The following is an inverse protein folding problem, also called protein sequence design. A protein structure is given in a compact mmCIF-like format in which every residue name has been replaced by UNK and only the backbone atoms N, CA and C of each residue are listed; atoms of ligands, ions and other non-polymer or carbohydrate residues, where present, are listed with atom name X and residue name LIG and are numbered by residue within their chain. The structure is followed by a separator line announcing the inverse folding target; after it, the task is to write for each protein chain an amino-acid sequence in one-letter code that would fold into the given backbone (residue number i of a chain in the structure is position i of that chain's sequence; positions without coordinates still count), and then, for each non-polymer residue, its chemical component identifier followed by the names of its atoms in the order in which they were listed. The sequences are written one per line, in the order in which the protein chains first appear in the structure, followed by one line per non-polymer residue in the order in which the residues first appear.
data_IF_396066001485
#
_entry.id   IF_396066001485
#
_cell.length_a   1.000
_cell.length_b   1.000
_cell.length_c   1.000
_cell.angle_alpha   90.00
_cell.angle_beta   90.00
_cell.angle_gamma   90.00
#
_symmetry.space_group_name_H-M   'P 1'
#
loop_
_entity.id
_entity.type
_entity.pdbx_description
1 polymer ?
#
# COMPACT_ATOMS: atom_id res chain seq x y z
N UNK A 1 4.39 1.61 3.95
CA UNK A 1 4.37 2.56 3.21
C UNK A 1 4.18 3.88 4.31
N UNK A 2 5.46 4.38 4.78
CA UNK A 2 4.99 5.56 5.23
C UNK A 2 6.99 6.69 5.26
N UNK A 3 6.66 8.10 4.63
CA UNK A 3 8.09 8.73 5.00
C UNK A 3 8.80 8.49 3.51
N UNK A 4 8.69 7.90 2.94
CA UNK A 4 9.48 7.43 1.74
C UNK A 4 10.37 5.77 2.16
N UNK A 5 9.54 5.14 2.94
CA UNK A 5 9.93 3.79 3.34
C UNK A 5 8.53 2.98 3.52
N UNK A 6 9.09 1.01 3.10
CA UNK A 6 8.40 0.39 2.79
C UNK A 6 8.69 -0.54 4.20
N UNK A 7 7.18 -0.18 5.19
CA UNK A 7 7.26 -1.68 6.01
C UNK A 7 6.59 -2.66 5.80
N UNK A 8 7.29 -4.09 6.10
CA UNK A 8 7.23 -5.16 5.58
C UNK A 8 6.99 -6.08 7.12
N UNK A 9 5.45 -7.10 6.49
CA UNK A 9 5.18 -7.20 8.00
C UNK A 9 4.82 -8.99 7.55
N UNK A 10 4.59 -9.68 8.45
CA UNK A 10 3.93 -11.16 8.07
C UNK A 10 3.68 -11.75 8.89
N UNK A 11 2.38 -12.52 8.50
CA UNK A 11 1.63 -13.34 9.60
C UNK A 11 2.04 -13.80 10.58
N UNK A 12 1.67 -14.61 11.75
CA UNK A 12 1.94 -15.52 13.10
C UNK A 12 2.13 -16.58 12.23
N UNK A 13 3.69 -16.95 12.37
CA UNK A 13 3.99 -18.58 12.37
C UNK A 13 4.70 -18.59 10.44
N UNK A 14 4.85 -17.35 9.92
CA UNK A 14 5.53 -17.46 8.16
C UNK A 14 6.40 -17.97 8.37
N UNK A 15 6.97 -18.69 7.61
CA UNK A 15 8.43 -19.11 7.52
C UNK A 15 9.18 -17.77 6.95
N UNK A 16 8.47 -16.86 6.48
CA UNK A 16 9.90 -15.77 6.13
C UNK A 16 10.53 -15.39 7.03
N UNK A 17 11.51 -14.20 6.57
CA UNK A 17 12.34 -13.79 7.69
C UNK A 17 13.33 -12.99 6.71
N UNK A 18 13.84 -12.10 7.85
CA UNK A 18 14.45 -10.61 7.42
C UNK A 18 15.37 -11.24 5.47
N UNK A 19 15.26 -10.04 4.72
CA UNK A 19 16.48 -10.53 3.34
C UNK A 19 16.95 -9.23 3.84
N UNK A 20 17.02 -8.42 2.53
CA UNK A 20 17.39 -7.17 2.32
C UNK A 20 16.86 -6.26 3.04
N UNK A 21 15.44 -6.60 3.59
CA UNK A 21 15.06 -5.76 4.56
C UNK A 21 14.43 -6.29 5.88
N UNK A 22 14.33 -5.48 6.59
CA UNK A 22 13.72 -6.18 8.02
C UNK A 22 11.91 -6.39 8.65
N UNK A 23 11.88 -7.48 8.95
CA UNK A 23 10.11 -8.19 9.27
C UNK A 23 10.21 -6.66 10.31
N UNK A 24 9.41 -5.88 10.22
CA UNK A 24 8.98 -4.62 10.92
C UNK A 24 7.82 -5.43 12.40
N UNK A 25 7.19 -6.50 12.05
CA UNK A 25 6.33 -7.26 13.03
C UNK A 25 5.47 -8.37 12.46
N UNK A 26 4.47 -8.34 12.94
CA UNK A 26 3.47 -9.39 13.04
C UNK A 26 2.10 -8.47 12.19
N UNK A 27 1.84 -8.83 11.51
CA UNK A 27 -0.02 -8.20 10.79
C UNK A 27 -0.61 -9.16 12.02
N UNK A 28 -1.73 -8.26 11.69
CA UNK A 28 -3.28 -8.87 12.88
C UNK A 28 -4.20 -8.97 11.71
N UNK A 29 -4.73 -9.92 11.83
CA UNK A 29 -5.90 -10.50 10.76
C UNK A 29 -7.39 -10.25 11.39
N UNK A 30 -7.60 -9.48 10.96
CA UNK A 30 -9.38 -9.00 10.77
C UNK A 30 -10.27 -9.80 9.63
N UNK A 31 -11.25 -10.57 9.93
CA UNK A 31 -12.07 -11.73 9.42
C UNK A 31 -11.32 -12.46 8.30
N UNK A 32 -9.56 -12.74 9.02
CA UNK A 32 -8.75 -13.13 7.84
C UNK A 32 -8.38 -11.94 7.20
N UNK A 33 -8.53 -10.95 7.11
CA UNK A 33 -7.78 -10.06 6.32
C UNK A 33 -6.75 -9.12 7.00
N UNK A 34 -5.69 -8.75 6.47
CA UNK A 34 -4.48 -7.35 7.07
C UNK A 34 -5.22 -6.49 7.46
N UNK A 35 -5.27 -5.79 8.73
CA UNK A 35 -5.39 -4.61 9.14
C UNK A 35 -4.43 -3.44 8.89
N UNK A 36 -4.85 -2.80 8.22
CA UNK A 36 -3.73 -1.61 8.48
C UNK A 36 -4.63 -0.33 9.24
N UNK A 37 -3.49 0.28 9.09
CA UNK A 37 -3.35 1.81 10.08
C UNK A 37 -2.95 2.99 9.46
N UNK A 38 -3.94 4.13 8.96
CA UNK A 38 -3.19 5.48 8.43
C UNK A 38 -3.49 6.18 9.56
N UNK A 39 -2.25 6.66 9.40
CA UNK A 39 -1.91 7.73 10.45
C UNK A 39 -2.62 9.56 10.42
N UNK A 40 -2.90 10.24 10.94
CA UNK A 40 -3.51 11.39 11.07
C UNK A 40 -2.61 12.09 10.36
N UNK A 41 -2.56 12.92 9.61
CA UNK A 41 -2.16 14.28 9.26
C UNK A 41 -0.50 13.64 8.31
N UNK A 42 0.14 12.48 9.03
CA UNK A 42 1.67 12.02 8.58
C UNK A 42 0.90 11.36 7.44
N UNK A 43 -0.07 10.77 7.02
CA UNK A 43 -0.69 9.72 5.98
C UNK A 43 0.48 8.67 5.74
N UNK A 44 1.18 8.20 6.94
CA UNK A 44 1.76 7.05 6.64
C UNK A 44 1.19 5.61 6.70
N UNK A 45 1.02 4.95 6.12
CA UNK A 45 0.35 3.31 5.95
C UNK A 45 1.10 1.82 6.72
N UNK A 46 0.97 2.02 7.81
CA UNK A 46 1.58 1.19 8.79
C UNK A 46 0.54 -0.28 9.04
N UNK A 47 0.97 -1.30 9.55
CA UNK A 47 -0.05 -2.56 10.37
C UNK A 47 -0.96 -1.88 11.43
N UNK A 48 -2.10 -1.99 11.87
CA UNK A 48 -2.96 -1.89 12.78
C UNK A 48 -2.48 -3.03 13.35
N UNK A 49 -2.20 -2.70 14.86
CA UNK A 49 -2.05 -3.52 16.02
C UNK A 49 -2.88 -4.08 16.83
N UNK A 50 -4.02 -3.57 16.63
CA UNK A 50 -5.32 -3.86 17.36
C UNK A 50 -5.07 -2.82 18.89
N UNK A 51 -4.57 -1.41 18.66
CA UNK A 51 -5.04 -0.59 19.78
C UNK A 51 -6.00 -0.03 19.13
N UNK A 52 -6.06 0.64 20.81
CA UNK A 52 -6.82 1.80 20.42
C UNK A 52 -6.39 3.48 19.54
N UNK A 53 -7.62 4.33 19.06
CA UNK A 53 -7.48 5.06 18.55
C UNK A 53 -7.07 6.38 19.63
N UNK A 54 -5.70 7.13 19.05
CA UNK A 54 -5.32 8.27 19.55
C UNK A 54 -6.92 9.25 20.08
N UNK A 55 -6.82 9.26 21.49
CA UNK A 55 -7.75 10.14 21.51
C UNK A 55 -9.39 9.61 21.57
N UNK A 56 -9.20 8.87 20.93
CA UNK A 56 -10.83 7.81 21.05
C UNK A 56 -11.39 8.46 19.47
N UNK A 57 -10.42 9.02 18.86
CA UNK A 57 -10.73 9.52 17.17
C UNK A 57 -10.57 8.65 16.28
N UNK A 58 -11.23 8.20 15.60
CA UNK A 58 -10.76 7.36 14.07
C UNK A 58 -11.95 6.21 13.40
N UNK A 59 -11.27 6.22 12.02
CA UNK A 59 -12.65 5.31 11.14
C UNK A 59 -11.90 4.52 11.23
N UNK A 60 -12.78 3.23 10.88
CA UNK A 60 -12.75 1.90 10.75
C UNK A 60 -13.71 1.47 9.20
N UNK A 61 -12.87 1.24 8.25
CA UNK A 61 -13.43 0.66 6.67
C UNK A 61 -13.11 -0.52 6.98
N UNK A 62 -14.26 -1.21 5.76
CA UNK A 62 -14.27 -2.48 5.62
C UNK A 62 -14.87 -2.92 4.17
N UNK A 63 -14.36 -3.69 3.96
CA UNK A 63 -14.94 -3.92 2.10
C UNK A 63 -16.30 -3.90 2.08
N UNK A 64 -17.01 -3.36 1.52
CA UNK A 64 -18.36 -3.68 1.25
C UNK A 64 -19.14 -3.33 -0.15
N UNK A 65 -20.09 -3.84 -0.84
CA UNK A 65 -20.52 -3.39 -2.41
C UNK A 65 -20.53 -1.99 -3.00
N UNK A 66 -20.70 -0.95 -1.94
CA UNK A 66 -20.57 0.21 -2.06
C UNK A 66 -20.08 1.34 -1.04
N UNK A 67 -19.38 2.37 -1.69
CA UNK A 67 -18.90 3.57 -0.84
C UNK A 67 -19.58 3.90 0.10
N UNK A 68 -18.73 4.31 1.38
CA UNK A 68 -19.81 5.44 2.08
C UNK A 68 -18.84 6.46 2.76
N UNK A 69 -19.93 7.15 3.20
CA UNK A 69 -19.12 8.63 3.87
C UNK A 69 -19.39 8.38 5.37
N UNK A 70 -18.17 8.66 6.00
CA UNK A 70 -18.44 8.21 7.63
C UNK A 70 -19.26 8.76 8.74
N UNK A 71 -20.01 8.70 9.40
CA UNK A 71 -21.22 9.50 10.11
C UNK A 71 -20.29 10.51 11.09
N UNK A 72 -19.26 10.25 11.07
CA UNK A 72 -18.25 11.24 12.29
C UNK A 72 -16.73 10.51 12.01
N UNK A 73 -15.90 11.20 13.24
CA UNK A 73 -14.85 10.77 13.41
C UNK A 73 -14.41 9.40 14.31
N UNK A 74 -15.52 8.81 14.86
CA UNK A 74 -15.50 7.71 15.61
C UNK A 74 -16.73 6.64 14.71
N UNK A 75 -16.54 6.75 13.71
CA UNK A 75 -17.57 5.34 13.04
C UNK A 75 -16.81 4.32 12.70
N UNK A 76 -16.93 3.51 13.51
CA UNK A 76 -16.39 1.71 13.01
C UNK A 76 -17.00 0.77 12.21
N UNK A 77 -17.37 1.40 11.81
CA UNK A 77 -18.22 0.48 10.36
C UNK A 77 -18.68 1.16 9.13
N UNK A 78 -17.50 1.60 8.43
CA UNK A 78 -17.87 2.43 6.99
C UNK A 78 -17.40 1.68 5.57
N UNK A 79 -18.34 1.43 5.40
CA UNK A 79 -17.99 0.38 3.47
C UNK A 79 -17.17 1.32 2.81
N UNK A 80 -16.19 0.71 2.32
CA UNK A 80 -15.75 0.62 1.27
C UNK A 80 -15.91 -0.05 0.32
N UNK A 81 -15.86 0.14 -1.48
CA UNK A 81 -16.22 -0.63 -2.58
C UNK A 81 -14.53 -0.54 -3.31
N UNK A 82 -13.65 -1.40 -3.24
CA UNK A 82 -12.58 -1.65 -4.08
C UNK A 82 -13.16 -1.15 -5.93
N UNK A 83 -12.27 -0.61 -5.65
CA UNK A 83 -12.12 -0.03 -7.46
C UNK A 83 -10.76 -0.62 -8.38
N UNK A 84 -11.01 -1.11 -9.64
CA UNK A 84 -9.86 -1.59 -10.36
C UNK A 84 -9.50 -0.89 -10.99
N UNK A 85 -8.28 -0.80 -10.53
CA UNK A 85 -7.23 0.56 -11.38
C UNK A 85 -6.60 -0.10 -12.72
N UNK A 86 -7.03 -1.17 -13.16
CA UNK A 86 -6.43 -1.95 -14.52
C UNK A 86 -8.02 -2.10 -15.14
N UNK A 87 -8.96 -1.38 -14.74
CA UNK A 87 -10.12 -1.44 -15.87
C UNK A 87 -10.02 -0.51 -17.06
N UNK A 88 -11.22 -0.86 -17.95
CA UNK A 88 -10.83 0.26 -19.07
C UNK A 88 -11.07 1.91 -18.93
N UNK A 89 -10.18 2.06 -19.49
CA UNK A 89 -10.26 3.66 -19.37
C UNK A 89 -10.26 4.33 -17.63
N UNK A 90 -9.78 2.77 -16.49
CA UNK A 90 -8.98 3.28 -15.22
C UNK A 90 -8.20 4.02 -15.04
N UNK A 91 -7.03 4.05 -13.74
CA UNK A 91 -5.76 4.88 -13.72
C UNK A 91 -4.77 4.32 -13.98
N UNK A 92 -4.81 3.32 -14.43
CA UNK A 92 -3.11 2.68 -15.44
C UNK A 92 -3.30 2.91 -16.65
N UNK A 93 -4.27 3.01 -17.10
CA UNK A 93 -5.00 3.75 -18.68
C UNK A 93 -4.95 4.95 -18.87
N UNK A 94 -5.02 5.62 -17.67
CA UNK A 94 -4.56 7.47 -17.69
C UNK A 94 -3.53 7.38 -17.07
N UNK A 95 -2.03 6.72 -17.21
CA UNK A 95 -1.15 7.05 -16.43
C UNK A 95 -0.38 7.91 -16.70
N UNK A 96 -0.19 8.29 -17.92
CA UNK A 96 0.12 9.42 -18.65
C UNK A 96 -0.71 10.46 -18.57
N UNK A 97 -2.06 10.57 -18.25
CA UNK A 97 -2.66 12.15 -18.13
C UNK A 97 -2.18 13.30 -17.22
N UNK A 98 -2.23 14.38 -18.02
CA UNK A 98 -1.00 15.64 -17.14
C UNK A 98 -1.99 15.87 -16.46
N UNK A 99 -3.10 16.05 -16.21
CA UNK A 99 -4.45 16.46 -15.33
C UNK A 99 -3.88 15.88 -13.88
N UNK A 100 -4.23 14.32 -14.17
CA UNK A 100 -4.39 13.99 -13.21
C UNK A 100 -2.67 13.53 -12.31
N UNK A 101 -1.23 13.75 -13.08
CA UNK A 101 -0.33 13.31 -13.01
C UNK A 101 0.24 14.60 -13.58
N UNK A 102 1.85 14.78 -12.46
CA UNK A 102 2.39 15.81 -12.69
C UNK A 102 3.62 15.39 -13.23
N UNK A 103 4.30 14.24 -12.93
CA UNK A 103 4.90 12.94 -13.56
C UNK A 103 4.54 11.57 -13.22
N UNK A 104 4.95 10.42 -14.26
CA UNK A 104 4.60 9.32 -14.09
C UNK A 104 5.02 8.94 -12.49
N UNK A 105 3.69 8.26 -12.44
CA UNK A 105 3.33 7.47 -10.87
C UNK A 105 3.23 8.73 -10.22
N UNK A 106 3.37 10.37 -10.07
CA UNK A 106 3.23 11.28 -9.31
C UNK A 106 1.98 11.82 -9.32
N UNK A 107 1.07 12.04 -8.58
CA UNK A 107 0.03 13.02 -8.60
C UNK A 107 0.18 14.36 -8.35
N UNK A 108 -0.74 15.20 -9.61
CA UNK A 108 -0.62 16.39 -9.48
C UNK A 108 -1.19 17.09 -8.30
N UNK A 109 -0.89 18.17 -7.65
CA UNK A 109 -1.39 18.70 -6.13
C UNK A 109 -0.67 19.78 -5.58
N UNK A 110 -1.47 20.49 -5.08
CA UNK A 110 -0.83 21.61 -4.65
C UNK A 110 -1.11 22.33 -3.29
N UNK A 111 -2.22 21.88 -2.59
CA UNK A 111 -2.78 21.94 -0.87
C UNK A 111 -2.02 20.64 -0.19
N UNK A 112 -0.75 21.85 0.51
CA UNK A 112 0.44 21.15 1.17
C UNK A 112 1.46 21.19 1.05
N UNK A 113 2.05 19.80 0.44
CA UNK A 113 3.34 19.75 -0.36
C UNK A 113 3.02 19.56 -1.74
N UNK A 114 3.74 20.18 -2.77
CA UNK A 114 3.35 20.49 -4.24
C UNK A 114 3.59 18.78 -4.64
N UNK A 115 2.87 18.03 -5.14
CA UNK A 115 3.28 16.47 -5.94
C UNK A 115 3.63 15.59 -4.79
N UNK A 116 2.80 15.28 -3.83
CA UNK A 116 3.82 14.84 -2.83
C UNK A 116 3.38 13.00 -2.86
N UNK A 117 2.35 12.70 -3.59
CA UNK A 117 1.34 11.68 -3.45
C UNK A 117 1.90 11.40 -4.60
N UNK A 118 1.95 9.51 -4.21
CA UNK A 118 2.66 9.30 -5.28
C UNK A 118 0.96 7.65 -5.47
N UNK A 119 1.42 6.90 -6.81
CA UNK A 119 0.21 6.01 -7.15
C UNK A 119 0.98 4.96 -6.98
N UNK A 120 1.20 3.66 -6.71
CA UNK A 120 1.40 2.06 -6.43
C UNK A 120 2.26 2.06 -7.61
N UNK A 121 2.47 2.10 -8.53
CA UNK A 121 3.74 2.62 -9.78
C UNK A 121 4.16 3.76 -9.56
N UNK A 122 4.36 4.50 -8.57
CA UNK A 122 5.44 5.71 -8.44
C UNK A 122 6.14 5.76 -6.71
N UNK A 123 6.05 4.38 -6.31
CA UNK A 123 6.12 4.47 -4.67
C UNK A 123 7.57 3.77 -5.38
N UNK A 124 8.67 4.41 -4.27
CA UNK A 124 9.67 3.94 -3.74
C UNK A 124 10.47 3.90 -2.53
N UNK A 125 11.07 2.51 -1.79
CA UNK A 125 11.76 2.60 -0.78
C UNK A 125 13.19 3.54 -1.06
N UNK A 126 13.57 4.16 -0.12
CA UNK A 126 14.80 5.27 -0.28
C UNK A 126 15.91 4.49 -0.15
N UNK A 127 15.94 3.43 0.83
CA UNK A 127 17.05 2.87 0.60
C UNK A 127 16.99 1.46 0.54
N UNK A 128 16.40 0.67 0.13
CA UNK A 128 16.64 -0.93 -0.56
C UNK A 128 17.15 -1.11 -1.60
N UNK A 129 18.01 -0.34 -2.29
CA UNK A 129 19.18 -0.41 -3.09
C UNK A 129 18.42 -0.98 -4.53
N UNK A 130 18.20 -1.91 -5.31
CA UNK A 130 18.46 -2.56 -6.39
C UNK A 130 16.64 -2.56 -6.64
N UNK A 131 15.91 -2.48 -5.75
CA UNK A 131 14.48 -2.21 -6.08
C UNK A 131 14.64 -0.76 -6.70
N UNK A 132 13.59 -0.76 -7.57
CA UNK A 132 13.22 0.82 -8.24
C UNK A 132 11.91 1.04 -8.14
N UNK A 133 11.87 2.62 -8.05
CA UNK A 133 10.45 3.10 -7.66
C UNK A 133 9.38 2.53 -9.08
N UNK A 134 8.06 2.11 -8.62
CA UNK A 134 7.31 1.27 -9.13
C UNK A 134 7.41 0.46 -9.05
N UNK A 135 8.26 -0.48 -8.92
CA UNK A 135 8.52 -1.91 -8.58
C UNK A 135 7.43 -3.03 -7.63
N UNK A 136 6.68 -2.08 -6.49
CA UNK A 136 5.57 -2.32 -6.12
C UNK A 136 4.47 -2.74 -6.66
N UNK A 137 4.19 -2.12 -8.12
CA UNK A 137 3.43 -2.25 -8.50
C UNK A 137 3.82 -3.04 -9.64
N UNK A 138 4.68 -3.00 -10.62
CA UNK A 138 5.48 -3.77 -11.71
C UNK A 138 6.23 -4.72 -11.44
N UNK A 139 6.71 -5.13 -10.24
CA UNK A 139 7.61 -6.47 -10.20
C UNK A 139 7.87 -6.59 -8.95
N UNK A 140 6.25 -7.22 -8.34
CA UNK A 140 6.11 -7.45 -7.18
C UNK A 140 7.14 -8.57 -6.00
N UNK A 141 7.11 -9.66 -7.60
CA UNK A 141 7.88 -10.80 -7.13
C UNK A 141 8.99 -10.27 -6.48
N UNK A 142 10.10 -9.58 -7.92
CA UNK A 142 11.37 -8.96 -7.18
C UNK A 142 11.27 -8.51 -5.85
N UNK A 143 10.25 -7.44 -5.62
CA UNK A 143 10.94 -6.88 -3.97
C UNK A 143 10.32 -7.77 -2.78
N UNK A 144 9.16 -8.71 -3.16
CA UNK A 144 9.15 -10.16 -2.22
C UNK A 144 10.55 -10.81 -2.46
N UNK A 145 10.86 -10.90 -3.50
CA UNK A 145 12.32 -11.85 -3.37
C UNK A 145 13.68 -11.32 -2.59
N UNK A 146 13.92 -9.71 -2.45
CA UNK A 146 15.06 -8.95 -2.27
C UNK A 146 14.21 -8.77 -0.46
N UNK A 147 13.63 -8.55 -0.69
CA UNK A 147 12.84 -8.36 0.95
C UNK A 147 12.92 -9.32 1.68
N UNK A 148 12.19 -10.20 1.64
CA UNK A 148 12.20 -11.63 2.73
C UNK A 148 13.28 -12.79 1.76
N UNK A 149 13.94 -13.64 3.25
CA UNK A 149 14.41 -14.78 3.06
C UNK A 149 13.20 -15.95 3.54
N UNK A 150 13.58 -17.25 3.45
CA UNK A 150 13.05 -18.36 4.00
C UNK A 150 11.25 -18.67 3.43
N UNK A 151 11.11 -17.84 2.25
CA UNK A 151 9.93 -17.75 1.10
C UNK A 151 9.74 -18.98 0.28
N UNK A 152 10.87 -20.04 0.49
CA UNK A 152 10.80 -21.01 -0.33
C UNK A 152 11.35 -20.44 -2.52
N UNK A 153 10.89 -21.24 -3.04
CA UNK A 153 11.42 -20.72 -4.34
C UNK A 153 9.83 -20.72 -5.41
N UNK A 154 10.25 -19.59 -5.82
CA UNK A 154 9.32 -18.74 -6.92
C UNK A 154 9.65 -18.36 -8.01
N UNK A 155 8.96 -18.27 -9.10
CA UNK A 155 9.17 -17.71 -10.38
C UNK A 155 9.03 -15.82 -10.15
N UNK A 156 10.08 -15.18 -10.79
CA UNK A 156 10.33 -13.95 -10.99
C UNK A 156 9.61 -13.80 -12.54
N UNK A 157 9.46 -14.48 -13.34
CA UNK A 157 8.89 -14.16 -14.50
C UNK A 157 7.16 -14.33 -14.28
N UNK A 158 6.89 -13.23 -14.91
CA UNK A 158 5.33 -13.23 -14.85
C UNK A 158 4.62 -14.00 -15.86
N UNK A 159 3.34 -14.44 -15.74
CA UNK A 159 2.65 -15.37 -16.87
C UNK A 159 1.68 -14.27 -17.57
N UNK A 160 1.50 -13.27 -16.64
CA UNK A 160 0.52 -12.32 -17.15
C UNK A 160 1.63 -10.54 -15.80
N UNK A 161 1.17 -9.70 -16.80
CA UNK A 161 1.22 -8.41 -15.54
C UNK A 161 0.79 -7.53 -16.21
N UNK A 162 -0.47 -6.77 -15.94
CA UNK A 162 -0.98 -5.54 -16.19
C UNK A 162 -0.53 -4.13 -16.57
N UNK A 163 0.55 -4.23 -15.52
CA UNK A 163 1.29 -3.31 -15.37
C UNK A 163 2.61 -3.09 -16.31
N UNK A 164 2.48 -4.27 -17.34
CA UNK A 164 3.69 -4.49 -18.14
C UNK A 164 3.26 -4.68 -19.16
#
# INVERSE_FOLDING_TARGET
MAHSDFYSYVPAGSPYRNGSETIDGTLLLVGGRPATFQEAKGHGLYRWNGGDFPGGDGVVYQPAATGEVPSGGNDRTVGYRLVNTLETNGMWARRDNAETYSSFGTFRGDNGKDNAANAPWGWDDQNDGAIYRGYLATDPALVIDRYFSGKGSFSLTYTRNAFR
#
